data_IF_729989335109
#
_entry.id   IF_729989335109
#
_cell.length_a   1.000
_cell.length_b   1.000
_cell.length_c   1.000
_cell.angle_alpha   90.00
_cell.angle_beta   90.00
_cell.angle_gamma   90.00
#
_symmetry.space_group_name_H-M   'P 1'
#
loop_
_entity.id
_entity.type
_entity.pdbx_description
1 polymer ?
#
# COMPACT_ATOMS: atom_id res chain seq x y z
N UNK A 1 39.92 -27.63 -2.03
CA UNK A 1 38.35 -26.94 -2.10
C UNK A 1 37.97 -25.73 -1.82
N UNK A 2 38.28 -24.58 -3.05
CA UNK A 2 38.68 -23.95 -2.09
C UNK A 2 37.26 -22.59 -1.20
N UNK A 3 37.69 -21.83 -0.12
CA UNK A 3 36.82 -20.62 0.22
C UNK A 3 35.76 -20.16 -0.83
N UNK A 4 36.06 -19.93 -1.93
CA UNK A 4 35.55 -19.33 -3.14
C UNK A 4 34.02 -20.18 -3.01
N UNK A 5 34.37 -21.50 -3.37
CA UNK A 5 33.05 -22.64 -3.43
C UNK A 5 32.04 -22.35 -2.01
N UNK A 6 32.55 -22.36 -0.99
CA UNK A 6 32.03 -22.25 0.33
C UNK A 6 31.25 -21.10 0.44
N UNK A 7 31.92 -20.01 0.21
CA UNK A 7 31.21 -18.08 0.30
C UNK A 7 29.80 -18.44 -0.77
N UNK A 8 30.25 -19.12 -2.31
CA UNK A 8 29.25 -19.40 -2.90
C UNK A 8 27.99 -20.26 -2.86
N UNK A 9 28.12 -21.44 -2.35
CA UNK A 9 26.92 -22.33 -1.85
C UNK A 9 26.33 -21.39 -0.72
N UNK A 10 27.38 -20.43 0.03
CA UNK A 10 26.59 -20.19 1.58
C UNK A 10 25.34 -19.15 1.06
N UNK A 11 25.98 -18.19 0.21
CA UNK A 11 25.27 -17.16 -0.21
C UNK A 11 24.47 -17.06 -0.98
N UNK A 12 24.25 -18.48 -2.37
CA UNK A 12 23.15 -19.22 -2.66
C UNK A 12 22.34 -19.48 -1.72
N UNK A 13 21.96 -20.18 -0.77
CA UNK A 13 21.59 -20.97 0.51
C UNK A 13 21.16 -19.14 0.83
N UNK A 14 21.58 -18.66 1.20
CA UNK A 14 21.12 -17.60 1.97
C UNK A 14 20.19 -16.14 1.21
N UNK A 15 20.45 -16.15 -0.04
CA UNK A 15 19.62 -15.44 -0.93
C UNK A 15 18.40 -16.22 -0.75
N UNK A 16 18.60 -17.58 -1.43
CA UNK A 16 16.87 -18.65 -1.19
C UNK A 16 16.23 -18.63 -0.28
N UNK A 17 16.52 -18.62 1.25
CA UNK A 17 16.15 -17.80 2.82
C UNK A 17 15.32 -16.79 2.30
N UNK A 18 16.10 -15.71 2.60
CA UNK A 18 15.64 -14.05 2.11
C UNK A 18 14.43 -13.89 0.88
N UNK A 19 14.30 -14.59 0.16
CA UNK A 19 13.52 -14.59 -0.99
C UNK A 19 12.27 -15.12 -0.18
N UNK A 20 12.46 -16.37 -0.04
CA UNK A 20 10.91 -17.21 1.00
C UNK A 20 10.40 -16.52 1.98
N UNK A 21 11.43 -15.52 2.92
CA UNK A 21 10.81 -14.63 3.59
C UNK A 21 9.79 -13.62 3.18
N UNK A 22 10.43 -13.23 2.28
CA UNK A 22 9.71 -11.73 1.65
C UNK A 22 8.64 -12.66 0.67
N UNK A 23 8.43 -13.61 0.67
CA UNK A 23 7.19 -14.25 0.03
C UNK A 23 6.04 -14.81 0.70
N UNK A 24 6.71 -15.00 2.46
CA UNK A 24 5.96 -14.65 3.10
C UNK A 24 5.26 -13.94 3.76
N UNK A 25 5.91 -12.77 4.01
CA UNK A 25 5.25 -11.64 4.50
C UNK A 25 4.45 -10.68 3.61
N UNK A 26 4.68 -10.83 1.89
CA UNK A 26 3.31 -10.36 1.38
C UNK A 26 2.21 -11.50 1.25
N UNK A 27 2.65 -12.97 1.42
CA UNK A 27 1.01 -13.56 1.43
C UNK A 27 0.53 -13.81 2.61
N UNK A 28 1.02 -12.92 3.98
CA UNK A 28 0.33 -12.83 4.90
C UNK A 28 -0.14 -11.33 5.03
N UNK A 29 0.47 -11.00 4.31
CA UNK A 29 -0.32 -9.00 3.97
C UNK A 29 -1.68 -9.13 2.71
N UNK A 30 -1.35 -9.98 1.90
CA UNK A 30 -2.17 -10.50 0.94
C UNK A 30 -3.90 -10.98 1.85
N UNK A 31 -3.47 -12.10 2.44
CA UNK A 31 -4.47 -12.64 3.63
C UNK A 31 -4.97 -11.75 4.22
N UNK A 32 -4.66 -11.19 4.81
CA UNK A 32 -4.93 -9.88 5.95
C UNK A 32 -5.92 -9.13 5.03
N UNK A 33 -5.26 -8.86 3.91
CA UNK A 33 -6.22 -7.41 3.01
C UNK A 33 -7.42 -7.58 2.40
N UNK A 34 -7.74 -9.31 2.32
CA UNK A 34 -8.94 -10.27 2.03
C UNK A 34 -9.77 -10.18 2.89
N UNK A 35 -8.96 -10.64 3.97
CA UNK A 35 -9.96 -10.85 5.55
C UNK A 35 -10.38 -9.30 5.81
N UNK A 36 -10.18 -8.42 5.89
CA UNK A 36 -10.93 -7.10 5.97
C UNK A 36 -11.38 -6.67 4.75
N UNK A 37 -11.09 -7.07 3.82
CA UNK A 37 -12.07 -6.62 2.73
C UNK A 37 -13.17 -7.43 2.68
N UNK A 38 -13.57 -8.78 3.45
CA UNK A 38 -14.57 -9.58 3.47
C UNK A 38 -15.25 -8.85 4.62
N UNK A 39 -14.67 -8.68 5.98
CA UNK A 39 -15.03 -8.16 6.87
C UNK A 39 -16.09 -6.94 6.65
N UNK A 40 -15.36 -5.81 6.17
CA UNK A 40 -15.93 -4.90 5.75
C UNK A 40 -17.32 -5.02 4.72
N UNK A 41 -17.64 -6.04 3.51
CA UNK A 41 -18.72 -6.66 2.77
C UNK A 41 -19.55 -7.33 4.40
N UNK A 42 -19.04 -8.22 5.16
CA UNK A 42 -20.30 -8.80 5.79
C UNK A 42 -20.78 -8.01 6.81
N UNK A 43 -20.14 -6.72 7.54
CA UNK A 43 -20.93 -5.96 8.44
C UNK A 43 -21.68 -4.79 7.71
N UNK A 44 -21.36 -5.09 6.72
CA UNK A 44 -22.70 -3.88 5.91
C UNK A 44 -23.74 -4.33 5.55
N UNK A 45 -23.93 -5.64 5.01
CA UNK A 45 -25.41 -6.91 4.82
C UNK A 45 -25.64 -5.99 6.57
N UNK A 46 -25.95 -6.32 7.16
CA UNK A 46 -26.24 -5.92 9.02
C UNK A 46 -26.91 -4.19 8.80
N UNK A 47 -25.72 -3.18 8.50
CA UNK A 47 -26.50 -1.95 8.80
C UNK A 47 -27.45 -0.97 7.70
N UNK A 48 -27.42 -1.94 6.31
CA UNK A 48 -28.28 -1.62 5.05
C UNK A 48 -29.93 -1.24 5.68
N UNK A 49 -30.27 -1.59 6.92
CA UNK A 49 -31.68 -1.28 7.33
C UNK A 49 -31.69 0.23 8.07
N UNK A 50 -30.35 0.61 8.61
CA UNK A 50 -30.77 1.96 9.65
C UNK A 50 -29.11 3.25 8.57
N UNK A 51 -28.68 2.79 7.61
CA UNK A 51 -28.50 4.56 7.16
C UNK A 51 -28.16 4.32 5.54
N UNK A 52 -28.87 4.67 4.74
CA UNK A 52 -28.65 4.59 3.25
C UNK A 52 -27.35 5.49 2.81
N UNK A 53 -26.83 6.65 3.73
CA UNK A 53 -26.51 7.71 3.07
C UNK A 53 -25.02 7.91 3.52
N UNK A 54 -24.02 6.59 3.52
CA UNK A 54 -22.70 6.20 3.39
C UNK A 54 -22.04 4.96 2.00
N UNK A 55 -22.69 6.12 1.11
CA UNK A 55 -22.20 5.20 -0.26
C UNK A 55 -20.54 4.93 -0.15
N UNK A 56 -19.88 5.33 0.86
CA UNK A 56 -18.79 5.28 0.21
C UNK A 56 -17.52 4.34 1.02
N UNK A 57 -18.20 3.14 1.88
CA UNK A 57 -17.71 1.64 2.23
C UNK A 57 -17.89 0.74 1.29
N UNK A 58 -18.83 0.50 -0.13
CA UNK A 58 -18.62 -0.44 -0.79
C UNK A 58 -17.70 -0.81 -1.87
N UNK A 59 -16.92 1.08 -2.43
CA UNK A 59 -16.04 1.08 -2.95
C UNK A 59 -14.84 0.91 -2.40
N UNK A 60 -14.62 0.92 -0.84
CA UNK A 60 -13.54 1.17 -0.10
C UNK A 60 -13.39 -0.67 -0.54
N UNK A 61 -14.08 -1.24 0.02
CA UNK A 61 -13.84 -2.75 0.55
C UNK A 61 -13.57 -3.73 -0.73
N UNK A 62 -13.99 -3.26 -2.09
CA UNK A 62 -13.99 -3.76 -3.28
C UNK A 62 -12.30 -3.50 -3.56
N UNK A 63 -12.19 -2.53 -2.97
CA UNK A 63 -10.38 -2.00 -3.55
C UNK A 63 -9.67 -2.88 -2.67
N UNK A 64 -9.98 -3.27 -1.73
CA UNK A 64 -9.34 -3.68 -0.54
C UNK A 64 -9.05 -5.81 -0.93
N UNK A 65 -10.22 -6.15 -1.77
CA UNK A 65 -10.37 -7.44 -2.39
C UNK A 65 -9.72 -7.61 -3.17
N UNK A 66 -9.40 -6.58 -4.69
CA UNK A 66 -8.97 -6.38 -5.53
C UNK A 66 -7.25 -6.68 -5.07
N UNK A 67 -6.93 -5.80 -4.08
CA UNK A 67 -5.61 -5.26 -4.15
C UNK A 67 -5.20 -6.79 -3.27
N UNK A 68 -5.60 -7.35 -2.26
CA UNK A 68 -5.42 -8.60 -1.74
C UNK A 68 -5.55 -10.02 -2.84
N UNK A 69 -6.63 -9.83 -3.32
CA UNK A 69 -6.27 -11.46 -4.73
C UNK A 69 -5.11 -11.06 -5.28
N UNK A 70 -4.44 -9.66 -6.01
CA UNK A 70 -3.53 -9.51 -7.17
C UNK A 70 -2.42 -10.04 -6.18
N UNK A 71 -2.08 -9.75 -4.41
CA UNK A 71 -1.11 -10.18 -4.06
C UNK A 71 -1.08 -11.67 -3.87
N UNK A 72 -1.79 -11.91 -3.62
CA UNK A 72 -2.04 -13.36 -3.69
C UNK A 72 -1.51 -14.13 -4.74
N UNK A 73 -2.26 -13.41 -6.01
CA UNK A 73 -1.66 -14.52 -7.53
C UNK A 73 -0.13 -14.49 -7.67
N UNK A 74 0.48 -13.20 -7.08
CA UNK A 74 2.07 -12.47 -7.49
C UNK A 74 2.94 -13.77 -6.40
N UNK A 75 1.73 -14.04 -5.07
CA UNK A 75 3.12 -14.50 -4.61
C UNK A 75 3.11 -15.56 -4.83
N UNK A 76 1.35 -16.39 -5.00
CA UNK A 76 1.69 -17.96 -5.63
C UNK A 76 2.56 -18.05 -6.72
N UNK A 77 2.44 -16.96 -7.52
CA UNK A 77 3.71 -17.12 -8.47
C UNK A 77 5.51 -17.68 -8.16
N UNK A 78 5.45 -16.27 -7.20
CA UNK A 78 6.83 -16.74 -6.47
C UNK A 78 6.56 -17.95 -5.76
N UNK A 79 6.24 -18.53 -4.96
CA UNK A 79 6.23 -19.33 -3.87
C UNK A 79 6.32 -20.91 -5.39
N UNK A 80 5.75 -20.72 -6.43
CA UNK A 80 5.67 -21.97 -7.52
C UNK A 80 7.61 -21.55 -8.29
N UNK A 81 7.39 -20.25 -8.50
CA UNK A 81 9.15 -20.10 -8.57
C UNK A 81 10.04 -20.13 -7.70
N UNK A 82 9.97 -20.26 -6.81
CA UNK A 82 11.08 -20.47 -5.44
C UNK A 82 11.15 -22.10 -5.12
N UNK A 83 10.06 -22.55 -5.58
CA UNK A 83 10.06 -24.50 -5.55
C UNK A 83 10.24 -25.20 -6.82
N UNK A 84 9.92 -24.40 -7.71
CA UNK A 84 10.31 -24.75 -9.39
C UNK A 84 11.34 -24.12 -9.45
N UNK A 85 12.56 -25.38 -10.59
CA UNK A 85 13.74 -24.89 -11.09
C UNK A 85 13.13 -24.70 -12.18
N UNK A 86 12.07 -24.29 -12.73
CA UNK A 86 11.57 -23.50 -14.07
C UNK A 86 11.56 -22.09 -14.22
N UNK A 87 12.82 -21.47 -15.49
CA UNK A 87 13.00 -20.34 -15.67
C UNK A 87 11.96 -19.17 -15.99
N UNK A 88 10.76 -20.04 -16.49
CA UNK A 88 9.56 -19.84 -17.22
C UNK A 88 8.56 -18.65 -16.04
N UNK A 89 8.12 -19.68 -14.65
CA UNK A 89 8.27 -19.03 -13.53
C UNK A 89 8.29 -18.07 -13.00
N UNK A 90 9.70 -18.34 -12.84
CA UNK A 90 11.08 -17.29 -12.22
C UNK A 90 10.88 -15.43 -13.29
N UNK A 91 10.80 -15.90 -14.75
CA UNK A 91 10.70 -14.75 -15.01
C UNK A 91 9.37 -14.19 -15.23
N UNK A 92 8.48 -14.89 -14.87
CA UNK A 92 7.09 -14.38 -14.87
C UNK A 92 6.96 -13.37 -13.54
N UNK A 93 7.49 -13.98 -12.21
CA UNK A 93 7.08 -13.38 -11.62
C UNK A 93 8.17 -11.62 -11.12
N UNK A 94 9.57 -11.91 -12.08
CA UNK A 94 10.26 -10.72 -12.29
C UNK A 94 9.16 -9.55 -13.36
N UNK A 95 8.80 -10.08 -14.32
CA UNK A 95 8.07 -9.36 -14.97
C UNK A 95 6.96 -8.43 -14.38
N UNK A 96 6.17 -9.47 -13.37
CA UNK A 96 5.60 -8.63 -12.44
C UNK A 96 5.81 -7.93 -11.38
N UNK A 97 6.72 -8.08 -10.62
CA UNK A 97 7.12 -7.10 -9.29
C UNK A 97 7.63 -6.03 -10.59
N UNK A 98 8.58 -5.75 -11.41
CA UNK A 98 8.58 -4.85 -12.78
C UNK A 98 7.72 -4.44 -12.72
N UNK A 99 6.69 -4.61 -13.28
CA UNK A 99 5.19 -4.18 -13.81
C UNK A 99 4.90 -2.92 -12.71
N UNK A 100 4.55 -4.01 -11.24
CA UNK A 100 4.23 -3.20 -9.82
C UNK A 100 4.82 -2.17 -9.48
N UNK A 101 6.55 -1.90 -9.78
CA UNK A 101 7.50 -0.38 -9.50
C UNK A 101 7.25 -0.01 -10.39
N UNK A 102 7.19 -0.12 -11.91
CA UNK A 102 7.08 0.67 -12.67
C UNK A 102 5.33 1.72 -12.88
N UNK A 103 4.51 1.09 -12.03
CA UNK A 103 3.01 1.15 -12.02
C UNK A 103 3.26 2.20 -10.74
N UNK A 104 4.13 1.96 -9.47
CA UNK A 104 4.32 2.86 -8.30
C UNK A 104 5.40 3.72 -8.57
N UNK A 105 6.20 3.89 -9.13
CA UNK A 105 6.73 5.24 -9.51
C UNK A 105 5.62 5.83 -10.73
N UNK A 106 5.14 5.46 -11.54
CA UNK A 106 4.40 6.45 -12.33
C UNK A 106 3.00 7.57 -11.40
N UNK A 107 2.61 6.61 -10.37
CA UNK A 107 1.78 6.77 -9.19
C UNK A 107 2.01 8.19 -8.34
N UNK A 108 3.84 7.34 -8.46
CA UNK A 108 3.91 8.71 -7.45
C UNK A 108 4.31 9.90 -7.92
N UNK A 109 4.93 10.10 -9.10
CA UNK A 109 5.84 11.00 -9.88
C UNK A 109 3.95 12.08 -10.51
N UNK A 110 3.09 10.92 -10.74
CA UNK A 110 1.63 11.44 -11.46
C UNK A 110 1.13 11.95 -9.85
N UNK A 111 1.25 11.51 -8.90
CA UNK A 111 0.44 11.95 -7.17
C UNK A 111 0.86 13.20 -6.87
N UNK A 112 2.00 13.50 -7.27
CA UNK A 112 2.61 14.43 -6.88
C UNK A 112 2.54 15.95 -7.94
N UNK A 113 2.54 15.65 -9.28
CA UNK A 113 2.10 16.77 -9.87
C UNK A 113 0.73 17.17 -10.01
N UNK A 114 -0.02 16.20 -9.30
CA UNK A 114 -1.93 15.99 -9.27
C UNK A 114 -1.89 17.14 -8.16
N UNK A 115 -1.41 16.69 -7.46
CA UNK A 115 -1.54 17.72 -6.17
C UNK A 115 -1.59 18.85 -6.06
N UNK A 116 -0.71 19.65 -6.84
CA UNK A 116 -0.23 21.33 -6.76
C UNK A 116 -1.60 21.89 -8.22
N UNK A 117 -2.04 20.74 -8.85
CA UNK A 117 -3.01 21.18 -9.94
C UNK A 117 -4.54 21.39 -9.18
N UNK A 118 -4.55 20.03 -8.27
CA UNK A 118 -5.93 20.05 -7.94
C UNK A 118 -6.21 20.58 -6.80
N UNK A 119 -5.46 21.41 -6.06
CA UNK A 119 -5.83 22.75 -4.80
C UNK A 119 -6.77 23.61 -5.61
N UNK A 120 -5.93 23.58 -7.33
CA UNK A 120 -6.68 24.96 -8.05
C UNK A 120 -8.23 24.46 -8.58
N UNK A 121 -8.16 22.83 -9.05
CA UNK A 121 -9.42 22.28 -9.47
C UNK A 121 -10.02 22.29 -8.38
N UNK A 122 -10.09 21.72 -6.78
CA UNK A 122 -10.87 21.72 -5.69
C UNK A 122 -11.53 23.35 -5.75
N UNK A 123 -10.72 23.97 -5.61
CA UNK A 123 -11.05 25.25 -5.26
C UNK A 123 -12.07 25.84 -5.97
N UNK A 124 -11.61 25.33 -7.56
CA UNK A 124 -12.69 25.77 -9.11
C UNK A 124 -14.18 25.20 -8.57
N UNK A 125 -14.10 24.20 -8.06
CA UNK A 125 -15.36 23.39 -7.95
C UNK A 125 -16.13 23.49 -7.06
N UNK A 126 -15.64 23.50 -5.84
CA UNK A 126 -16.08 24.20 -4.26
C UNK A 126 -16.94 25.58 -4.27
N UNK A 127 -15.92 26.44 -5.20
CA UNK A 127 -16.37 27.75 -5.59
C UNK A 127 -17.98 27.40 -6.61
N UNK A 128 -17.83 26.68 -7.58
CA UNK A 128 -19.35 26.53 -8.87
C UNK A 128 -20.48 25.65 -7.43
N UNK A 129 -20.03 24.62 -6.36
CA UNK A 129 -20.54 24.03 -5.92
C UNK A 129 -21.64 24.54 -4.88
N UNK A 130 -20.71 26.04 -3.88
CA UNK A 130 -21.33 27.30 -3.50
C UNK A 130 -22.29 27.89 -3.69
N UNK A 131 -22.73 27.97 -4.90
CA UNK A 131 -23.79 28.50 -6.11
C UNK A 131 -25.01 27.55 -6.36
N UNK A 132 -24.57 26.06 -6.40
CA UNK A 132 -25.31 25.32 -6.65
C UNK A 132 -26.51 24.60 -5.22
N UNK A 133 -27.71 24.27 -5.72
CA UNK A 133 -28.83 23.89 -4.86
C UNK A 133 -28.86 22.43 -4.05
N UNK A 134 -28.13 21.60 -5.59
CA UNK A 134 -28.50 20.27 -5.20
C UNK A 134 -27.44 19.66 -6.09
N UNK A 135 -27.03 18.44 -5.94
CA UNK A 135 -25.78 17.67 -6.56
C UNK A 135 -26.47 16.45 -7.00
N UNK A 136 -26.75 15.88 -8.46
CA UNK A 136 -27.61 15.05 -9.03
C UNK A 136 -25.93 13.85 -9.54
N UNK A 137 -26.64 12.63 -8.57
CA UNK A 137 -25.40 11.80 -8.97
C UNK A 137 -25.17 10.77 -9.92
N UNK A 138 -24.79 10.28 -10.39
CA UNK A 138 -24.68 9.40 -12.13
C UNK A 138 -25.67 8.35 -11.67
N UNK A 139 -26.27 8.03 -10.81
CA UNK A 139 -27.62 6.63 -10.32
C UNK A 139 -29.56 8.02 -10.36
N UNK A 140 -28.69 9.09 -10.73
CA UNK A 140 -30.37 9.59 -10.74
C UNK A 140 -30.18 10.20 -9.28
N UNK A 141 -29.60 10.26 -8.51
CA UNK A 141 -30.55 10.49 -6.67
C UNK A 141 -29.63 11.88 -6.38
N UNK A 142 -30.65 12.74 -6.35
CA UNK A 142 -30.61 14.31 -5.90
C UNK A 142 -29.99 14.63 -4.19
N UNK A 143 -28.81 15.31 -4.18
CA UNK A 143 -28.52 15.63 -3.13
C UNK A 143 -28.51 17.12 -2.37
N UNK A 144 -28.67 17.62 -1.75
CA UNK A 144 -28.86 18.67 -0.95
C UNK A 144 -27.26 19.01 -0.63
N UNK A 145 -27.10 20.77 -1.69
CA UNK A 145 -25.55 20.62 -1.10
C UNK A 145 -25.58 21.59 0.34
N UNK A 146 -26.14 21.93 0.89
CA UNK A 146 -26.65 22.22 2.31
C UNK A 146 -26.19 21.61 3.30
N UNK A 147 -26.97 20.36 3.36
CA UNK A 147 -26.56 19.79 4.39
C UNK A 147 -25.39 18.99 4.15
N UNK A 148 -24.32 18.92 3.19
CA UNK A 148 -23.07 18.65 2.94
C UNK A 148 -21.83 19.16 3.38
N UNK A 149 -22.22 20.65 3.10
CA UNK A 149 -21.73 22.45 3.06
C UNK A 149 -21.74 22.18 4.72
N UNK A 150 -23.13 21.87 5.04
CA UNK A 150 -22.97 22.51 6.92
C UNK A 150 -22.23 20.90 7.70
N UNK A 151 -21.88 19.92 6.72
CA UNK A 151 -20.91 18.52 7.29
C UNK A 151 -19.53 18.96 7.32
N UNK A 152 -18.66 19.43 6.04
CA UNK A 152 -17.80 19.93 5.47
C UNK A 152 -17.10 20.60 6.79
N UNK A 153 -18.03 22.06 6.79
CA UNK A 153 -17.79 23.22 7.59
C UNK A 153 -17.06 22.57 9.14
N UNK A 154 -18.10 21.99 10.05
CA UNK A 154 -18.41 21.52 11.39
C UNK A 154 -17.28 20.80 11.43
N UNK A 155 -17.02 19.23 10.38
CA UNK A 155 -16.00 18.14 10.26
C UNK A 155 -14.58 18.88 10.77
N UNK A 156 -14.61 19.40 9.47
CA UNK A 156 -12.82 20.78 9.36
C UNK A 156 -12.94 21.76 9.75
N UNK A 157 -14.07 22.60 10.07
CA UNK A 157 -13.72 23.67 11.62
C UNK A 157 -13.17 24.81 10.34
N UNK A 158 -13.85 25.03 9.27
CA UNK A 158 -14.26 26.05 8.18
C UNK A 158 -15.24 26.47 7.69
N UNK A 159 -15.06 27.91 7.12
CA UNK A 159 -15.86 28.44 6.54
C UNK A 159 -15.52 29.06 5.41
N UNK A 160 -16.90 28.98 4.04
CA UNK A 160 -16.65 29.30 2.66
C UNK A 160 -15.44 28.72 2.17
N UNK A 161 -15.09 28.68 0.85
CA UNK A 161 -14.27 28.57 -0.19
C UNK A 161 -13.08 28.67 0.52
N UNK A 162 -12.47 29.78 0.42
CA UNK A 162 -11.84 30.75 0.57
C UNK A 162 -11.73 31.49 2.18
N UNK A 163 -12.71 31.97 2.15
CA UNK A 163 -13.45 32.40 3.62
C UNK A 163 -14.81 32.91 3.67
N UNK A 164 -14.91 33.25 5.16
CA UNK A 164 -16.78 33.25 5.16
C UNK A 164 -17.47 34.39 4.32
N UNK A 165 -16.63 35.02 3.26
CA UNK A 165 -17.23 36.10 2.53
C UNK A 165 -17.92 35.51 1.44
N UNK A 166 -17.20 34.09 1.15
CA UNK A 166 -17.82 33.57 0.10
C UNK A 166 -19.12 33.34 -0.10
N UNK A 167 -19.70 33.50 0.97
CA UNK A 167 -21.18 33.39 1.23
C UNK A 167 -22.02 34.46 0.82
N UNK A 168 -21.71 35.62 0.70
CA UNK A 168 -21.94 37.11 0.91
C UNK A 168 -22.37 37.34 -0.46
N UNK A 169 -21.84 36.51 -1.32
CA UNK A 169 -21.84 36.79 -3.15
C UNK A 169 -22.22 35.33 -3.93
N UNK A 170 -22.61 34.46 -2.99
CA UNK A 170 -23.46 33.25 -3.73
C UNK A 170 -24.93 33.75 -4.02
N UNK A 171 -25.19 33.40 -5.07
CA UNK A 171 -26.57 33.38 -5.28
C UNK A 171 -27.96 32.61 -4.57
N UNK A 172 -27.44 31.85 -3.90
CA UNK A 172 -28.35 30.91 -3.16
C UNK A 172 -28.59 31.21 -1.89
N UNK A 173 -27.98 32.45 -1.02
CA UNK A 173 -28.24 32.60 0.05
C UNK A 173 -28.67 34.30 0.14
N UNK A 174 -30.10 33.97 -0.05
CA UNK A 174 -30.81 35.24 -0.52
C UNK A 174 -30.63 36.30 0.49
N UNK A 175 -30.07 37.80 0.57
CA UNK A 175 -30.51 38.82 1.51
C UNK A 175 -31.77 39.29 1.17
N UNK A 176 -32.91 38.89 2.01
CA UNK A 176 -34.18 39.10 2.67
C UNK A 176 -34.05 40.71 2.90
N UNK A 177 -32.56 40.65 3.46
CA UNK A 177 -32.27 41.84 3.58
C UNK A 177 -31.21 42.00 3.65
N UNK A 178 -30.01 42.95 2.70
CA UNK A 178 -28.43 43.69 2.51
C UNK A 178 -28.01 42.96 3.66
N UNK A 179 -28.07 42.49 4.68
CA UNK A 179 -27.48 42.02 6.01
C UNK A 179 -26.45 40.84 5.44
N UNK A 180 -25.06 40.76 5.69
CA UNK A 180 -24.14 40.21 5.65
C UNK A 180 -24.57 38.89 6.11
N UNK A 181 -24.79 37.46 5.98
CA UNK A 181 -24.64 36.55 6.92
C UNK A 181 -24.23 35.02 6.48
N UNK A 182 -24.05 33.93 7.49
CA UNK A 182 -23.37 32.87 6.86
C UNK A 182 -24.12 31.61 7.24
N UNK A 183 -24.16 30.36 7.09
CA UNK A 183 -24.47 29.47 7.76
C UNK A 183 -24.34 29.31 9.02
N UNK A 184 -24.86 28.68 9.85
CA UNK A 184 -25.10 28.33 11.16
C UNK A 184 -23.39 27.45 11.39
N UNK A 185 -23.52 26.59 10.95
CA UNK A 185 -22.12 25.48 10.44
C UNK A 185 -20.82 26.15 10.35
N UNK A 186 -20.81 28.19 9.89
CA UNK A 186 -19.52 28.44 10.24
C UNK A 186 -18.93 28.75 11.18
N UNK A 187 -20.39 28.77 12.27
CA UNK A 187 -19.54 29.22 13.63
C UNK A 187 -18.86 28.02 14.52
N UNK A 188 -17.79 28.86 15.24
CA UNK A 188 -17.08 27.68 15.97
C UNK A 188 -17.76 27.85 17.82
N UNK A 189 -18.61 26.43 18.02
CA UNK A 189 -18.82 26.34 19.03
C UNK A 189 -17.61 26.72 20.44
N UNK A 190 -16.62 26.56 20.30
CA UNK A 190 -15.43 26.44 21.32
C UNK A 190 -15.53 28.20 21.97
N UNK A 191 -16.27 29.25 21.53
CA UNK A 191 -16.61 30.70 21.62
C UNK A 191 -18.33 30.96 22.25
N UNK A 192 -18.60 29.98 22.32
CA UNK A 192 -20.19 30.05 23.01
C UNK A 192 -19.56 29.49 24.56
N UNK A 193 -20.10 30.06 25.34
CA UNK A 193 -20.31 29.55 26.78
C UNK A 193 -21.63 28.61 26.74
N UNK A 194 -21.28 27.84 27.68
CA UNK A 194 -22.43 26.30 27.87
C UNK A 194 -24.09 27.06 27.94
N UNK A 195 -24.62 27.95 28.03
CA UNK A 195 -25.98 28.83 28.37
C UNK A 195 -25.88 29.49 26.82
N UNK A 196 -25.20 29.76 26.11
CA UNK A 196 -25.40 30.85 24.81
C UNK A 196 -25.76 29.90 23.68
N UNK A 197 -26.81 30.18 23.01
CA UNK A 197 -27.67 29.90 21.83
C UNK A 197 -26.80 30.26 20.77
N UNK A 198 -26.45 28.53 20.31
CA UNK A 198 -25.51 28.69 18.84
C UNK A 198 -26.51 29.31 17.72
N UNK A 199 -28.00 29.24 18.17
CA UNK A 199 -28.85 29.51 16.68
C UNK A 199 -28.81 30.54 16.78
N UNK A 200 -28.91 30.84 15.18
CA UNK A 200 -28.79 31.98 14.49
C UNK A 200 -27.89 32.69 14.04
N UNK A 201 -26.36 32.04 14.76
CA UNK A 201 -25.18 32.69 15.18
C UNK A 201 -24.43 33.37 13.68
N UNK A 202 -24.53 32.68 12.68
CA UNK A 202 -24.26 33.29 11.49
C UNK A 202 -24.76 34.52 10.55
N UNK A 203 -26.28 34.73 11.72
CA UNK A 203 -26.62 36.46 11.54
C UNK A 203 -26.30 37.18 12.18
N UNK A 204 -25.41 37.05 13.53
CA UNK A 204 -25.28 37.81 14.49
C UNK A 204 -24.29 39.06 14.00
N UNK A 205 -23.51 38.80 13.14
CA UNK A 205 -22.56 39.70 12.27
C UNK A 205 -21.23 39.78 13.04
N UNK A 206 -20.50 39.19 13.69
CA UNK A 206 -19.78 38.99 14.28
C UNK A 206 -18.65 38.24 13.80
N UNK A 207 -17.82 38.54 13.17
CA UNK A 207 -16.48 37.47 12.76
C UNK A 207 -15.72 37.10 13.38
N UNK A 208 -15.62 37.37 14.98
CA UNK A 208 -14.95 37.04 15.97
C UNK A 208 -15.45 35.20 15.93
N UNK A 209 -16.62 35.24 15.95
CA UNK A 209 -17.84 33.92 16.60
C UNK A 209 -17.57 32.68 15.13
N UNK A 210 -16.60 32.97 13.98
CA UNK A 210 -16.71 32.13 12.74
C UNK A 210 -15.58 31.90 12.62
N UNK A 211 -15.48 30.70 11.95
CA UNK A 211 -13.92 29.59 11.37
C UNK A 211 -13.51 30.93 10.58
N UNK A 212 -12.52 31.15 10.71
CA UNK A 212 -11.51 32.12 10.56
C UNK A 212 -10.87 31.61 8.89
N UNK A 213 -10.69 30.35 8.57
CA UNK A 213 -10.15 29.75 7.52
C UNK A 213 -10.65 29.25 6.57
N UNK A 214 -10.79 29.26 5.44
CA UNK A 214 -11.56 28.97 4.00
C UNK A 214 -11.54 27.52 4.21
N UNK A 215 -12.29 26.89 3.25
CA UNK A 215 -12.41 24.98 3.68
C UNK A 215 -11.26 24.67 2.30
N UNK A 216 -11.10 24.92 1.62
CA UNK A 216 -10.15 24.61 0.57
C UNK A 216 -8.67 24.36 1.54
N UNK A 217 -8.08 25.64 2.02
CA UNK A 217 -7.03 25.31 2.67
C UNK A 217 -6.91 24.14 4.17
N UNK A 218 -7.51 24.15 4.86
CA UNK A 218 -8.09 23.20 5.43
C UNK A 218 -7.79 21.89 5.04
N UNK A 219 -8.70 21.65 4.03
CA UNK A 219 -8.91 20.04 3.64
C UNK A 219 -7.57 20.09 2.28
N UNK A 220 -6.88 20.94 1.89
CA UNK A 220 -5.83 20.95 0.98
C UNK A 220 -4.99 20.30 2.00
N UNK A 221 -4.45 20.77 3.46
CA UNK A 221 -4.06 20.60 4.28
C UNK A 221 -3.60 19.64 5.36
N UNK A 222 -4.94 19.35 5.01
CA UNK A 222 -5.50 17.55 6.18
C UNK A 222 -5.15 16.87 4.91
N UNK A 223 -5.46 17.09 3.73
CA UNK A 223 -4.90 15.75 2.58
C UNK A 223 -3.84 15.69 2.37
N UNK A 224 -2.88 17.11 2.80
CA UNK A 224 -1.31 16.49 2.35
C UNK A 224 -0.72 15.91 3.65
N UNK A 225 -1.09 16.28 5.13
CA UNK A 225 -1.03 15.30 5.93
C UNK A 225 -1.32 13.87 5.70
N UNK A 226 -2.54 13.26 5.70
CA UNK A 226 -2.91 12.15 5.34
C UNK A 226 -2.24 11.32 4.07
N UNK A 227 -1.85 11.90 3.37
CA UNK A 227 -1.10 11.54 1.98
C UNK A 227 0.15 11.37 2.13
N UNK A 228 0.83 12.49 2.81
CA UNK A 228 2.11 11.93 3.20
C UNK A 228 2.51 10.50 4.04
N UNK A 229 1.65 10.41 5.00
CA UNK A 229 1.69 9.12 5.27
C UNK A 229 1.41 7.93 4.11
N UNK A 230 0.44 8.08 3.37
CA UNK A 230 0.38 6.79 2.38
C UNK A 230 1.59 7.04 1.42
N UNK A 231 2.58 7.92 1.11
CA UNK A 231 3.58 8.32 0.75
C UNK A 231 4.81 7.21 1.09
N UNK A 232 4.72 7.82 2.45
CA UNK A 232 5.82 6.67 3.10
C UNK A 232 5.65 5.57 3.38
N UNK A 233 4.71 5.16 3.03
CA UNK A 233 4.48 3.75 3.02
C UNK A 233 4.36 3.24 1.97
N UNK A 234 4.17 3.70 0.55
CA UNK A 234 4.03 3.64 -0.62
C UNK A 234 5.96 3.66 -0.92
N UNK A 235 6.87 4.38 -0.95
CA UNK A 235 8.27 4.13 -0.61
C UNK A 235 9.10 3.34 -0.19
N UNK A 236 8.31 2.85 1.19
CA UNK A 236 8.82 1.33 1.91
C UNK A 236 8.76 0.05 1.38
N UNK A 237 7.42 0.42 0.35
CA UNK A 237 7.26 -0.89 -0.68
C UNK A 237 7.80 -1.07 -1.88
N UNK A 238 8.27 0.26 -2.60
CA UNK A 238 9.08 0.12 -3.27
C UNK A 238 10.41 -0.29 -3.23
N UNK A 239 11.31 -0.08 -1.91
CA UNK A 239 12.11 -0.77 -1.47
C UNK A 239 12.16 -2.07 -1.46
N UNK A 240 11.28 -2.80 -0.61
CA UNK A 240 10.97 -3.93 -0.69
C UNK A 240 10.82 -4.63 -1.89
N UNK A 241 10.35 -4.28 -2.74
CA UNK A 241 10.58 -5.08 -4.71
C UNK A 241 11.05 -4.43 -5.26
N UNK A 242 12.26 -3.37 -4.93
CA UNK A 242 13.51 -3.41 -5.53
C UNK A 242 14.14 -4.40 -4.79
N UNK A 243 14.37 -4.52 -3.53
CA UNK A 243 15.22 -5.79 -3.12
C UNK A 243 14.86 -7.24 -3.73
N UNK A 244 13.16 -7.40 -3.27
CA UNK A 244 13.17 -8.58 -3.82
C UNK A 244 13.88 -9.15 -5.66
N UNK A 245 13.58 -8.38 -6.50
CA UNK A 245 13.55 -7.71 -7.50
C UNK A 245 15.15 -8.55 -7.67
N UNK A 246 16.17 -7.78 -7.25
CA UNK A 246 17.46 -8.16 -6.91
C UNK A 246 17.76 -9.08 -6.42
N UNK A 247 17.36 -10.04 -6.11
CA UNK A 247 17.21 -11.25 -5.53
C UNK A 247 16.94 -12.38 -6.29
N UNK A 248 15.49 -11.88 -7.01
CA UNK A 248 15.31 -12.85 -8.59
C UNK A 248 15.94 -12.62 -9.31
N UNK A 249 16.79 -11.67 -9.59
CA UNK A 249 17.42 -11.45 -10.87
C UNK A 249 19.23 -11.81 -10.36
N UNK A 250 19.57 -12.17 -9.64
CA UNK A 250 20.52 -13.02 -8.80
C UNK A 250 20.44 -14.23 -9.02
N UNK A 251 19.21 -14.83 -8.51
CA UNK A 251 18.38 -16.12 -9.06
C UNK A 251 18.47 -16.47 -10.34
N UNK A 252 17.96 -15.88 -11.31
CA UNK A 252 17.91 -16.34 -12.36
C UNK A 252 19.35 -16.19 -13.06
N UNK A 253 20.20 -15.27 -13.05
CA UNK A 253 22.01 -15.53 -13.00
C UNK A 253 22.55 -16.78 -12.62
N UNK A 254 22.68 -17.50 -11.28
CA UNK A 254 22.96 -18.39 -10.65
C UNK A 254 22.93 -19.90 -11.54
N UNK A 255 23.83 -20.50 -11.79
CA UNK A 255 23.90 -21.92 -12.42
C UNK A 255 23.61 -22.72 -11.70
N UNK A 256 23.36 -22.56 -10.34
CA UNK A 256 22.30 -24.08 -9.89
C UNK A 256 21.21 -23.81 -9.91
N UNK A 257 20.40 -23.13 -9.90
CA UNK A 257 19.18 -22.77 -11.02
C UNK A 257 18.82 -24.05 -12.01
N UNK A 258 19.89 -24.04 -13.15
CA UNK A 258 19.64 -24.20 -14.22
C UNK A 258 20.04 -25.63 -14.30
N UNK A 259 21.41 -26.03 -12.93
CA UNK A 259 21.47 -27.83 -13.01
C UNK A 259 19.88 -28.41 -12.13
N UNK A 260 19.05 -27.43 -11.01
CA UNK A 260 17.66 -27.97 -11.11
C UNK A 260 16.56 -28.14 -12.36
N UNK A 261 17.03 -27.38 -13.40
CA UNK A 261 15.88 -27.29 -14.73
C UNK A 261 16.76 -28.24 -15.30
N UNK A 262 17.64 -29.10 -15.40
CA UNK A 262 18.46 -29.95 -16.63
C UNK A 262 17.93 -31.24 -15.44
N UNK A 263 17.91 -31.55 -14.15
CA UNK A 263 17.79 -32.30 -13.16
C UNK A 263 15.73 -33.04 -13.48
N UNK A 264 15.40 -32.36 -13.80
CA UNK A 264 13.66 -32.49 -14.03
C UNK A 264 13.42 -32.53 -15.23
N UNK A 265 14.64 -32.51 -16.86
CA UNK A 265 14.49 -33.18 -17.69
C UNK A 265 15.42 -34.35 -17.78
N UNK A 266 15.70 -34.96 -16.98
CA UNK A 266 16.58 -36.48 -17.06
C UNK A 266 15.17 -37.24 -16.78
N UNK A 267 15.19 -38.38 -18.12
CA UNK A 267 14.35 -40.03 -17.55
C UNK A 267 14.43 -40.43 -15.81
N UNK A 268 13.34 -40.49 -15.52
CA UNK A 268 13.75 -41.51 -14.62
C UNK A 268 14.86 -42.64 -13.90
N UNK A 269 15.07 -43.27 -15.12
CA UNK A 269 16.09 -44.04 -15.34
C UNK A 269 17.80 -43.39 -15.10
N UNK A 270 17.66 -42.20 -15.55
CA UNK A 270 19.23 -41.59 -15.44
C UNK A 270 19.19 -40.61 -14.13
N UNK A 271 18.03 -40.31 -13.44
CA UNK A 271 17.77 -39.74 -12.31
C UNK A 271 18.46 -40.68 -11.08
N UNK A 272 17.99 -41.88 -11.20
CA UNK A 272 18.83 -43.27 -10.13
C UNK A 272 20.32 -42.93 -10.24
N UNK A 273 20.91 -42.75 -11.25
CA UNK A 273 22.07 -43.08 -11.93
C UNK A 273 22.95 -41.78 -11.36
N UNK A 274 22.26 -40.68 -11.26
CA UNK A 274 23.21 -39.65 -10.76
C UNK A 274 22.74 -39.31 -9.10
N UNK A 275 21.74 -40.03 -8.63
CA UNK A 275 22.16 -40.17 -7.36
C UNK A 275 22.87 -41.68 -6.71
N UNK A 276 23.02 -42.37 -7.45
CA UNK A 276 23.91 -43.59 -7.09
C UNK A 276 25.60 -42.45 -6.86
N UNK A 277 25.81 -41.56 -8.22
CA UNK A 277 26.92 -41.18 -8.38
C UNK A 277 27.39 -39.78 -7.32
N UNK A 278 26.10 -39.03 -6.76
CA UNK A 278 26.32 -37.75 -5.87
C UNK A 278 26.64 -38.62 -4.31
N UNK A 279 25.90 -40.13 -4.42
CA UNK A 279 25.75 -40.67 -3.08
C UNK A 279 27.45 -41.29 -3.09
N UNK A 280 27.95 -41.55 -4.24
CA UNK A 280 29.51 -42.09 -4.17
C UNK A 280 30.35 -40.48 -3.84
N UNK A 281 30.05 -39.53 -4.31
CA UNK A 281 30.87 -38.45 -4.25
C UNK A 281 30.92 -38.37 -2.80
N UNK A 282 29.72 -38.34 -2.22
CA UNK A 282 29.49 -37.55 -0.40
C UNK A 282 30.15 -38.79 -0.01
N UNK A 283 30.02 -40.31 -0.40
CA UNK A 283 30.58 -41.20 0.44
C UNK A 283 32.42 -40.74 0.62
N UNK A 284 32.59 -40.99 -1.15
CA UNK A 284 34.03 -40.12 -0.78
C UNK A 284 34.72 -38.93 -0.34
N UNK A 285 33.95 -38.17 0.10
CA UNK A 285 33.92 -36.98 0.44
C UNK A 285 34.24 -37.08 1.93
N UNK A 286 33.48 -37.87 2.73
CA UNK A 286 33.12 -38.52 3.86
C UNK A 286 34.92 -38.80 4.56
N UNK A 287 35.36 -39.70 3.41
CA UNK A 287 35.95 -40.91 3.52
C UNK A 287 37.20 -39.82 3.77
N UNK A 288 37.64 -38.71 2.48
CA UNK A 288 38.65 -37.89 2.30
C UNK A 288 38.83 -37.36 3.64
N UNK A 289 37.65 -36.33 3.89
CA UNK A 289 37.42 -35.62 5.66
C UNK A 289 38.22 -36.51 6.94
N UNK A 290 38.05 -38.08 6.88
CA UNK A 290 38.12 -38.66 7.95
C UNK A 290 39.34 -38.87 8.10
N UNK A 291 40.01 -39.58 6.41
CA UNK A 291 41.84 -39.21 6.56
C UNK A 291 42.39 -38.32 6.87
N UNK A 292 42.21 -37.13 6.60
CA UNK A 292 42.73 -35.83 6.97
C UNK A 292 42.54 -35.80 8.33
N UNK A 293 41.63 -35.60 8.80
CA UNK A 293 41.71 -35.61 10.67
C UNK A 293 42.49 -36.69 11.33
N UNK A 294 42.61 -37.79 10.55
CA UNK A 294 43.47 -39.22 11.64
C UNK A 294 44.72 -38.43 10.93
N UNK A 295 44.91 -37.31 9.89
CA UNK A 295 46.51 -37.15 9.61
C UNK A 295 46.82 -36.53 10.65
N UNK A 296 45.73 -35.43 10.98
CA UNK A 296 46.02 -33.88 11.73
C UNK A 296 45.96 -34.23 13.32
N UNK A 297 45.84 -35.28 13.66
CA UNK A 297 45.48 -35.94 15.02
C UNK A 297 47.07 -37.12 15.18
N UNK A 298 47.83 -37.37 14.63
CA UNK A 298 48.98 -38.08 14.50
C UNK A 298 49.95 -36.82 14.54
N UNK A 299 49.73 -35.62 13.30
CA UNK A 299 50.77 -34.56 13.52
C UNK A 299 50.97 -33.94 15.07
N UNK A 300 49.92 -33.72 15.67
CA UNK A 300 49.70 -33.05 16.59
C UNK A 300 50.33 -33.52 17.87
N UNK A 301 50.09 -35.35 17.98
CA UNK A 301 51.03 -36.21 19.00
C UNK A 301 52.38 -36.10 18.56
N UNK A 302 52.75 -36.08 17.43
CA UNK A 302 54.09 -35.66 17.41
C UNK A 302 54.64 -34.57 17.20
N UNK A 303 53.87 -33.25 17.63
CA UNK A 303 54.92 -32.07 17.68
C UNK A 303 54.81 -31.54 19.45
N UNK A 304 53.92 -32.22 20.29
CA UNK A 304 53.53 -32.53 21.77
C UNK A 304 54.99 -33.71 21.94
N UNK A 305 55.92 -34.29 21.25
CA UNK A 305 56.70 -35.09 21.97
C UNK A 305 58.43 -35.05 21.65
N UNK A 306 58.65 -33.22 21.33
CA UNK A 306 59.87 -32.98 21.02
C UNK A 306 59.81 -31.77 22.38
#
# INVERSE_FOLDING_TARGET
MSIRHIYAAWKCTSNRRLFFAVLLTFTTMGIYSISFGLWLILNKADFHELSPSIHTDLPTAAICLSIGMSVMTITTVGWISAVSYDRHFLNLFIAFVSLLTLMQVSTGVLGISVMHVARARVRSDLLKSINRTTFISANGDEYDLKVAWDRVQKSLKCCGVDGAHDWYYSVRWPTESKARFVPDSCCDRSLFADDDSMNNCGKRQNELLLFRRGCVDVYTNWSYHHISHLNWLSFALLIIEAISLLFAINLSKSNSFYAGSSRRRIRPAEYNRYLVEMSVMERGNRHSRSVDRLNNSDQDVLINRS
#
